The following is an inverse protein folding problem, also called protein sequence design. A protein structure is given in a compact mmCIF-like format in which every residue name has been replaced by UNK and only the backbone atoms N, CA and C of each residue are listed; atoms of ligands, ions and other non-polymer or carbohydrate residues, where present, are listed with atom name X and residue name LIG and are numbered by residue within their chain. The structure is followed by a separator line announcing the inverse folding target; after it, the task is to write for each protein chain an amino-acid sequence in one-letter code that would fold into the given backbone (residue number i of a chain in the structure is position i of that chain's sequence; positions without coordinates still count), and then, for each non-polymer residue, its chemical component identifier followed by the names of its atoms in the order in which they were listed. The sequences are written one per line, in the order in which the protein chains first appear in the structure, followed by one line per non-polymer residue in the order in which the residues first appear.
data_IF_351372727663
#
_entry.id   IF_351372727663
#
_cell.length_a   1.000
_cell.length_b   1.000
_cell.length_c   1.000
_cell.angle_alpha   90.00
_cell.angle_beta   90.00
_cell.angle_gamma   90.00
#
_symmetry.space_group_name_H-M   'P 1'
#
loop_
_entity.id
_entity.type
_entity.pdbx_description
1 polymer ?
#
# COMPACT_ATOMS: atom_id res chain seq x y z
N UNK A 1 39.41 36.30 -27.99
CA UNK A 1 38.19 35.88 -28.92
C UNK A 1 37.65 35.23 -28.15
N UNK A 2 36.32 35.24 -28.53
CA UNK A 2 35.67 34.12 -28.10
C UNK A 2 35.49 32.83 -28.65
N UNK A 3 35.29 31.71 -27.79
CA UNK A 3 35.36 30.45 -28.00
C UNK A 3 34.35 29.88 -29.28
N UNK A 4 33.07 30.28 -29.28
CA UNK A 4 32.28 29.84 -30.10
C UNK A 4 32.08 31.07 -31.61
N UNK A 5 32.62 32.14 -31.15
CA UNK A 5 32.40 32.72 -32.14
C UNK A 5 33.42 34.14 -32.87
N UNK A 6 34.63 33.51 -32.00
CA UNK A 6 35.87 34.16 -32.22
C UNK A 6 35.97 35.91 -32.32
N UNK A 7 35.00 36.47 -31.70
CA UNK A 7 34.56 37.97 -31.22
C UNK A 7 35.43 38.52 -30.66
N UNK A 8 35.82 39.65 -30.04
CA UNK A 8 36.82 40.14 -28.44
C UNK A 8 35.83 40.33 -27.59
N UNK A 9 36.45 40.57 -26.30
CA UNK A 9 36.15 40.53 -25.01
C UNK A 9 34.67 41.22 -24.94
N UNK A 10 33.68 40.55 -23.99
CA UNK A 10 32.16 40.79 -24.21
C UNK A 10 31.50 40.41 -24.66
N UNK A 11 31.59 38.89 -24.88
CA UNK A 11 30.62 38.06 -26.07
C UNK A 11 29.38 37.22 -25.18
N UNK A 12 28.55 37.42 -24.91
CA UNK A 12 27.54 36.20 -24.25
C UNK A 12 27.33 34.73 -24.98
N UNK A 13 27.97 34.52 -25.87
CA UNK A 13 27.75 33.13 -25.90
C UNK A 13 27.99 31.74 -25.42
N UNK A 14 29.03 32.45 -24.36
CA UNK A 14 29.31 31.09 -23.84
C UNK A 14 28.47 31.12 -23.03
N UNK A 15 27.63 32.20 -22.07
CA UNK A 15 26.59 32.23 -20.66
C UNK A 15 25.02 31.45 -21.95
N UNK A 16 25.18 31.51 -22.76
CA UNK A 16 23.94 31.57 -23.90
C UNK A 16 23.73 29.50 -23.53
N UNK A 17 25.21 29.16 -24.64
CA UNK A 17 25.61 27.65 -24.23
C UNK A 17 25.52 26.96 -22.93
N UNK A 18 26.05 26.91 -21.62
CA UNK A 18 25.67 27.18 -20.40
C UNK A 18 24.25 27.07 -20.32
N UNK A 19 23.41 27.98 -20.37
CA UNK A 19 22.48 27.88 -20.05
C UNK A 19 21.69 27.35 -20.64
N UNK A 20 21.83 26.68 -21.94
CA UNK A 20 20.96 25.84 -22.58
C UNK A 20 22.06 24.16 -21.88
N UNK A 21 23.09 24.34 -21.50
CA UNK A 21 24.10 22.46 -21.01
C UNK A 21 23.21 22.65 -19.80
N UNK A 22 22.76 23.67 -18.82
CA UNK A 22 22.37 23.44 -17.75
C UNK A 22 21.09 23.13 -17.48
N UNK A 23 20.12 23.17 -19.14
CA UNK A 23 19.02 22.86 -19.09
C UNK A 23 18.56 21.41 -19.39
N UNK A 24 19.50 21.54 -20.19
CA UNK A 24 19.57 19.98 -20.58
C UNK A 24 19.96 18.95 -19.47
N UNK A 25 20.95 19.10 -18.80
CA UNK A 25 21.23 18.57 -17.46
C UNK A 25 20.38 18.22 -16.15
N UNK A 26 19.51 19.16 -16.28
CA UNK A 26 18.29 19.43 -15.13
C UNK A 26 16.84 18.51 -15.85
N UNK A 27 16.99 18.47 -17.20
CA UNK A 27 15.70 17.71 -17.75
C UNK A 27 16.35 16.99 -17.74
N UNK A 28 17.60 15.93 -17.37
CA UNK A 28 18.06 14.45 -17.40
C UNK A 28 17.89 14.26 -16.24
N UNK A 29 18.41 15.12 -15.20
CA UNK A 29 17.98 14.72 -13.31
C UNK A 29 17.05 14.99 -13.07
N UNK A 30 15.69 15.57 -13.87
CA UNK A 30 14.60 15.32 -13.80
C UNK A 30 13.63 13.98 -14.10
N UNK A 31 14.52 13.43 -15.45
CA UNK A 31 13.99 12.35 -15.79
C UNK A 31 14.39 11.05 -14.82
N UNK A 32 16.11 11.49 -14.42
CA UNK A 32 16.33 10.22 -13.42
C UNK A 32 15.26 10.57 -11.63
N UNK A 33 15.40 10.84 -11.42
CA UNK A 33 14.37 11.42 -10.30
C UNK A 33 13.10 11.07 -10.03
N UNK A 34 12.61 11.24 -11.75
CA UNK A 34 11.02 10.58 -11.89
C UNK A 34 11.09 8.87 -12.00
N UNK A 35 12.04 8.73 -11.97
CA UNK A 35 12.56 6.94 -12.31
C UNK A 35 12.66 6.16 -11.28
N UNK A 36 13.78 6.89 -10.45
CA UNK A 36 14.17 6.73 -9.18
C UNK A 36 12.35 6.86 -8.32
N UNK A 37 11.44 7.86 -8.15
CA UNK A 37 9.91 7.86 -7.61
C UNK A 37 9.25 6.97 -7.76
N UNK A 38 9.27 6.70 -8.78
CA UNK A 38 8.20 5.36 -9.71
C UNK A 38 8.61 4.23 -8.73
N UNK A 39 10.07 3.89 -8.66
CA UNK A 39 10.64 2.46 -8.33
C UNK A 39 10.22 2.34 -7.09
N UNK A 40 10.31 3.65 -6.06
CA UNK A 40 10.46 3.52 -4.43
C UNK A 40 9.11 3.69 -4.63
N UNK A 41 8.13 4.38 -5.39
CA UNK A 41 6.51 4.47 -5.19
C UNK A 41 6.45 2.88 -4.63
N UNK A 42 6.44 1.98 -5.92
CA UNK A 42 5.89 0.79 -6.36
C UNK A 42 6.49 -0.11 -5.44
N UNK A 43 7.54 -0.20 -4.97
CA UNK A 43 8.56 -0.99 -3.88
C UNK A 43 7.39 -0.65 -2.54
N UNK A 44 7.53 0.61 -2.24
CA UNK A 44 6.93 0.57 -1.12
C UNK A 44 5.63 0.14 -0.64
N UNK A 45 4.41 0.56 -2.16
CA UNK A 45 3.49 0.18 -1.92
C UNK A 45 3.29 -1.42 -1.91
N UNK A 46 4.09 -2.47 -2.75
CA UNK A 46 4.17 -3.87 -2.86
C UNK A 46 4.45 -4.25 -1.46
N UNK A 47 5.51 -3.61 -0.65
CA UNK A 47 5.48 -4.07 0.86
C UNK A 47 4.55 -3.75 1.98
N UNK A 48 3.78 -2.32 1.72
CA UNK A 48 2.51 -2.29 2.60
C UNK A 48 1.76 -3.14 2.44
N UNK A 49 1.19 -3.50 0.96
CA UNK A 49 0.36 -4.18 0.70
C UNK A 49 0.51 -5.65 1.15
N UNK A 50 1.93 -6.32 1.11
CA UNK A 50 1.96 -7.44 1.77
C UNK A 50 1.79 -7.85 2.91
N UNK A 51 2.29 -6.84 3.91
CA UNK A 51 2.04 -6.64 4.97
C UNK A 51 0.49 -6.83 5.59
N UNK A 52 0.03 -6.14 4.64
CA UNK A 52 -2.10 -6.19 4.96
C UNK A 52 -2.37 -7.39 4.74
N UNK A 53 -2.01 -8.15 3.39
CA UNK A 53 -2.31 -9.71 3.36
C UNK A 53 -2.13 -10.59 4.42
N UNK A 54 -1.27 -10.33 5.12
CA UNK A 54 -0.77 -11.04 6.01
C UNK A 54 -1.30 -11.16 7.33
N UNK A 55 -2.15 -9.85 7.53
CA UNK A 55 -3.04 -9.61 8.54
C UNK A 55 -4.13 -9.74 8.29
N UNK A 56 -4.65 -9.41 6.77
CA UNK A 56 -5.78 -10.28 6.52
C UNK A 56 -5.76 -11.40 6.47
N UNK A 57 -5.21 -12.17 6.42
CA UNK A 57 -4.96 -13.82 6.14
C UNK A 57 -5.44 -14.59 7.77
N UNK A 58 -4.65 -13.66 8.54
CA UNK A 58 -4.37 -14.03 9.89
C UNK A 58 -6.14 -14.20 10.25
N UNK A 59 -6.59 -12.56 10.63
CA UNK A 59 -8.17 -12.12 10.90
C UNK A 59 -8.75 -13.16 10.19
N UNK A 60 -8.59 -13.49 8.73
CA UNK A 60 -9.84 -14.39 8.40
C UNK A 60 -10.03 -15.95 8.84
N UNK A 61 -8.45 -16.27 9.10
CA UNK A 61 -8.45 -17.65 10.20
C UNK A 61 -8.93 -17.14 12.18
N UNK A 62 -8.84 -16.14 11.82
CA UNK A 62 -9.53 -16.20 13.41
C UNK A 62 -10.66 -15.94 12.89
N UNK A 63 -11.56 -15.28 12.33
CA UNK A 63 -12.57 -15.25 11.90
C UNK A 63 -13.43 -16.47 11.62
N UNK A 64 -13.06 -17.08 10.97
CA UNK A 64 -13.17 -18.29 10.66
C UNK A 64 -13.63 -19.78 11.64
N UNK A 65 -12.15 -19.67 12.47
CA UNK A 65 -12.08 -20.40 13.75
C UNK A 65 -13.24 -20.18 14.62
N UNK A 66 -13.58 -18.79 14.99
CA UNK A 66 -14.76 -18.62 16.09
C UNK A 66 -15.77 -19.06 15.58
N UNK A 67 -16.58 -18.72 14.01
CA UNK A 67 -17.45 -18.56 13.02
C UNK A 67 -18.02 -20.52 13.29
N UNK A 68 -16.88 -21.53 13.09
CA UNK A 68 -17.02 -22.70 13.55
C UNK A 68 -17.39 -23.36 15.34
N UNK A 69 -16.36 -22.33 15.95
CA UNK A 69 -16.68 -22.74 17.27
C UNK A 69 -18.39 -22.25 17.99
N UNK A 70 -19.15 -21.51 17.26
CA UNK A 70 -20.66 -20.85 17.51
C UNK A 70 -21.64 -22.39 17.74
N UNK A 71 -21.89 -22.49 18.87
CA UNK A 71 -23.05 -23.91 19.17
C UNK A 71 -23.65 -23.93 18.24
N UNK A 72 -23.92 -25.29 17.84
CA UNK A 72 -24.84 -26.05 16.93
C UNK A 72 -24.28 -25.20 15.00
N UNK A 73 -23.19 -24.83 15.07
CA UNK A 73 -22.89 -24.29 13.63
C UNK A 73 -22.79 -25.44 12.96
N UNK A 74 -22.11 -26.20 12.77
CA UNK A 74 -21.77 -27.47 11.63
C UNK A 74 -22.99 -28.25 11.50
N UNK A 75 -24.58 -28.05 12.00
CA UNK A 75 -25.98 -28.35 12.00
C UNK A 75 -26.64 -27.27 10.94
N UNK A 76 -26.31 -26.14 11.50
CA UNK A 76 -26.58 -24.74 10.70
C UNK A 76 -26.14 -24.85 9.02
N UNK A 77 -24.49 -25.24 8.80
CA UNK A 77 -24.27 -25.53 7.24
C UNK A 77 -24.97 -26.72 7.15
N UNK A 78 -24.58 -28.05 7.78
CA UNK A 78 -25.51 -29.36 7.08
C UNK A 78 -27.18 -29.08 6.48
N UNK A 79 -27.89 -28.32 7.07
CA UNK A 79 -29.04 -27.99 6.64
C UNK A 79 -29.12 -26.78 6.19
N UNK A 80 -28.28 -25.91 5.70
CA UNK A 80 -28.13 -24.61 4.61
C UNK A 80 -28.91 -23.53 5.03
N UNK A 81 -28.62 -23.16 6.65
CA UNK A 81 -29.44 -22.07 7.64
C UNK A 81 -30.62 -22.49 7.58
N UNK A 82 -31.20 -23.61 7.67
CA UNK A 82 -32.27 -23.66 8.34
C UNK A 82 -31.94 -25.13 9.20
N UNK A 83 -31.90 -25.17 10.10
CA UNK A 83 -31.51 -26.80 11.02
C UNK A 83 -32.71 -26.44 11.45
N UNK A 84 -33.52 -27.89 12.06
CA UNK A 84 -34.14 -28.19 12.86
C UNK A 84 -33.90 -28.11 14.99
N UNK A 85 -33.88 -26.25 14.79
CA UNK A 85 -33.71 -26.17 15.96
C UNK A 85 -34.59 -25.48 16.51
N UNK A 86 -34.73 -24.92 18.30
CA UNK A 86 -36.15 -24.16 18.17
C UNK A 86 -35.20 -22.68 17.84
N UNK A 87 -36.28 -21.76 17.55
CA UNK A 87 -35.98 -20.28 17.23
C UNK A 87 -34.99 -19.69 17.95
N UNK A 88 -35.14 -19.69 19.54
CA UNK A 88 -34.00 -18.86 20.52
C UNK A 88 -32.75 -19.30 19.92
N UNK A 89 -32.40 -20.64 20.00
CA UNK A 89 -30.90 -20.93 19.41
C UNK A 89 -30.63 -20.73 18.07
N UNK A 90 -31.35 -20.72 17.29
CA UNK A 90 -31.33 -19.87 15.91
C UNK A 90 -31.26 -18.67 16.09
N UNK A 91 -31.75 -17.67 16.83
CA UNK A 91 -31.44 -16.48 17.24
C UNK A 91 -29.91 -15.92 17.28
N UNK A 92 -29.84 -16.81 18.20
CA UNK A 92 -28.44 -16.85 19.47
C UNK A 92 -27.02 -16.97 18.08
N UNK A 93 -27.63 -18.59 17.41
CA UNK A 93 -26.23 -18.17 16.36
C UNK A 93 -26.41 -16.95 15.34
N UNK A 94 -27.63 -16.55 14.54
CA UNK A 94 -27.69 -15.33 14.01
C UNK A 94 -26.70 -14.16 14.40
N UNK A 95 -27.12 -13.78 15.91
CA UNK A 95 -26.51 -12.68 16.59
C UNK A 95 -25.14 -12.72 16.83
N UNK A 96 -24.45 -14.43 16.95
CA UNK A 96 -23.43 -14.45 17.33
C UNK A 96 -22.42 -14.45 15.98
N UNK A 97 -23.17 -15.04 14.76
CA UNK A 97 -22.54 -14.43 13.41
C UNK A 97 -22.34 -13.25 13.39
N UNK A 98 -23.40 -12.53 13.47
CA UNK A 98 -23.54 -10.90 12.51
C UNK A 98 -21.98 -10.19 13.61
N UNK A 99 -22.44 -10.99 14.93
CA UNK A 99 -21.48 -9.64 15.88
C UNK A 99 -19.69 -10.42 15.36
N UNK A 100 -19.53 -11.15 15.29
CA UNK A 100 -18.21 -11.99 14.81
C UNK A 100 -18.22 -11.46 13.43
N UNK A 101 -18.67 -11.27 12.19
CA UNK A 101 -18.53 -10.74 10.76
C UNK A 101 -18.52 -8.94 11.47
N UNK A 102 -18.67 -8.25 12.01
CA UNK A 102 -18.49 -7.11 12.57
C UNK A 102 -17.19 -6.96 12.97
N UNK A 103 -17.00 -7.57 14.10
CA UNK A 103 -15.93 -7.40 14.85
C UNK A 103 -14.39 -7.78 13.64
N UNK A 104 -14.73 -8.63 12.51
CA UNK A 104 -13.94 -9.13 11.44
C UNK A 104 -13.87 -7.62 10.42
N UNK A 105 -14.96 -6.94 10.31
CA UNK A 105 -14.95 -5.54 9.19
C UNK A 105 -13.88 -4.85 10.25
N UNK A 106 -13.97 -4.53 11.20
CA UNK A 106 -13.88 -3.53 11.85
C UNK A 106 -11.89 -3.68 12.05
N UNK A 107 -11.57 -5.04 12.42
CA UNK A 107 -10.35 -5.42 12.52
C UNK A 107 -9.66 -5.19 10.79
N UNK A 108 -10.62 -5.34 9.86
CA UNK A 108 -9.66 -5.21 8.53
C UNK A 108 -9.61 -3.81 8.52
N UNK A 109 -10.39 -2.96 8.38
CA UNK A 109 -10.29 -1.64 8.68
C UNK A 109 -9.15 -0.91 9.18
N UNK A 110 -9.16 -1.47 10.89
CA UNK A 110 -7.67 -1.25 11.50
C UNK A 110 -6.27 -1.11 11.13
N UNK A 111 -6.40 -2.91 10.55
CA UNK A 111 -5.17 -2.95 10.42
C UNK A 111 -4.74 -2.51 9.29
N UNK A 112 -5.50 -2.19 7.88
CA UNK A 112 -5.19 -1.45 6.80
C UNK A 112 -4.76 0.08 7.28
N UNK A 113 -5.75 0.73 8.13
CA UNK A 113 -5.14 1.61 9.05
C UNK A 113 -3.56 1.52 9.18
N UNK A 114 -3.58 0.87 10.15
CA UNK A 114 -2.14 0.51 10.62
C UNK A 114 -0.93 0.26 9.35
N UNK A 115 -1.10 -0.47 8.70
CA UNK A 115 -0.67 -0.82 7.25
C UNK A 115 -0.07 0.57 6.58
N UNK A 116 -1.27 1.63 6.17
CA UNK A 116 -0.92 2.83 5.27
C UNK A 116 -0.19 3.59 6.68
N UNK A 117 -0.31 3.96 7.88
CA UNK A 117 0.57 4.32 8.72
C UNK A 117 2.43 4.14 8.62
N UNK A 118 2.33 2.86 7.94
CA UNK A 118 3.80 2.30 8.02
C UNK A 118 4.38 3.40 7.00
N UNK A 119 3.72 3.78 5.67
CA UNK A 119 4.54 4.12 4.51
C UNK A 119 5.71 5.11 4.80
N UNK A 120 5.31 6.59 5.52
CA UNK A 120 6.63 7.34 5.57
C UNK A 120 7.86 6.18 6.02
N UNK A 121 8.28 5.32 7.18
CA UNK A 121 9.23 4.23 6.86
C UNK A 121 9.48 3.81 6.78
N UNK A 122 8.35 3.08 5.34
CA UNK A 122 8.99 2.12 4.26
C UNK A 122 9.44 3.23 3.40
N UNK A 123 8.90 4.22 3.14
CA UNK A 123 9.45 5.32 1.90
C UNK A 123 11.10 5.88 2.15
N UNK A 124 11.51 5.94 3.35
CA UNK A 124 12.24 6.22 3.67
C UNK A 124 13.70 5.18 3.51
N UNK A 125 13.30 3.97 4.23
CA UNK A 125 13.94 2.37 3.54
C UNK A 125 14.17 2.20 2.49
N UNK A 126 12.80 2.65 1.18
CA UNK A 126 13.31 2.44 0.02
C UNK A 126 14.21 3.50 -0.92
N UNK A 127 14.71 4.57 -0.34
CA UNK A 127 15.12 5.46 -0.95
C UNK A 127 16.64 5.52 -0.02
N UNK A 128 16.85 4.66 0.55
CA UNK A 128 18.26 4.96 1.21
C UNK A 128 18.63 3.56 0.39
N UNK A 129 17.91 2.58 -0.76
CA UNK A 129 18.31 1.44 -1.52
C UNK A 129 18.31 2.30 -2.97
N UNK A 130 18.27 3.54 -3.37
CA UNK A 130 19.01 3.99 -4.61
C UNK A 130 20.08 4.35 -4.21
N UNK A 131 21.02 4.38 -5.30
CA UNK A 131 22.12 4.93 -5.46
C UNK A 131 22.11 5.58 -6.92
N UNK A 132 22.42 7.42 -5.97
CA UNK A 132 21.89 8.36 -7.08
C UNK A 132 23.25 8.77 -7.94
#
# INVERSE_FOLDING_TARGET
SCAICGAPANCHHESEALAVAIAQAQARWWSKISTITDWVFTHAQNEVNAMYQDYSSSRLRQYRSHVESIPYYQMFVQHHGNPPLHPMDLGHIHAEMDRAAAIYKEGIDRDWRECVQKYPHVLDKWYQRVEV
#
